data_IF_902781300638
#
_entry.id   IF_902781300638
#
_cell.length_a   1.000
_cell.length_b   1.000
_cell.length_c   1.000
_cell.angle_alpha   90.00
_cell.angle_beta   90.00
_cell.angle_gamma   90.00
#
_symmetry.space_group_name_H-M   'P 1'
#
loop_
_entity.id
_entity.type
_entity.pdbx_description
1 polymer ?
#
# COMPACT_ATOMS: atom_id res chain seq x y z
N UNK A 1 16.42 -10.39 -18.36
CA UNK A 1 17.45 -10.42 -17.72
C UNK A 1 16.53 -11.68 -16.34
N UNK A 2 17.48 -12.30 -15.85
CA UNK A 2 16.97 -13.30 -14.73
C UNK A 2 16.30 -12.38 -13.08
N UNK A 3 15.40 -12.34 -12.97
CA UNK A 3 14.88 -11.09 -11.93
C UNK A 3 14.63 -11.94 -10.54
N UNK A 4 15.15 -11.99 -9.67
CA UNK A 4 14.21 -12.55 -8.37
C UNK A 4 14.10 -11.70 -7.18
N UNK A 5 12.68 -11.45 -7.61
CA UNK A 5 11.75 -10.98 -6.35
C UNK A 5 11.15 -11.55 -5.27
N UNK A 6 11.83 -10.82 -3.96
CA UNK A 6 11.80 -11.83 -2.98
C UNK A 6 10.42 -10.64 -1.56
N UNK A 7 9.28 -11.14 -1.18
CA UNK A 7 8.76 -10.43 -0.03
C UNK A 7 7.85 -11.52 0.62
N UNK A 8 7.55 -11.18 1.99
CA UNK A 8 6.85 -12.49 2.61
C UNK A 8 5.84 -12.66 2.48
N UNK A 9 4.88 -11.98 2.34
CA UNK A 9 3.68 -11.68 1.51
C UNK A 9 3.41 -12.01 -0.02
N UNK A 10 2.38 -12.78 -0.66
CA UNK A 10 2.64 -12.35 -2.33
C UNK A 10 1.37 -12.80 -2.21
N UNK A 11 0.76 -12.45 -3.71
CA UNK A 11 -0.50 -12.69 -3.91
C UNK A 11 -1.08 -14.22 -3.51
N UNK A 12 -2.56 -14.91 -3.19
CA UNK A 12 -3.39 -13.91 -2.88
C UNK A 12 -3.80 -13.41 -1.69
N UNK A 13 -2.51 -12.71 -0.91
CA UNK A 13 -2.69 -12.04 0.23
C UNK A 13 -2.71 -10.50 -0.26
N UNK A 14 -3.35 -9.79 -0.09
CA UNK A 14 -3.90 -8.28 -0.19
C UNK A 14 -3.07 -7.49 0.85
N UNK A 15 -2.24 -6.49 0.39
CA UNK A 15 -1.65 -5.98 1.47
C UNK A 15 -1.04 -5.03 -0.18
N UNK A 16 -0.72 -3.40 0.37
CA UNK A 16 -0.24 -2.79 -0.44
C UNK A 16 1.36 -2.90 -0.88
N UNK A 17 1.93 -3.55 -0.14
CA UNK A 17 3.11 -4.44 -0.21
C UNK A 17 3.14 -5.52 -1.20
N UNK A 18 2.48 -6.39 -0.92
CA UNK A 18 2.04 -7.45 -1.66
C UNK A 18 1.46 -7.37 -3.57
N UNK A 19 0.68 -6.11 -3.53
CA UNK A 19 -0.30 -5.47 -4.80
C UNK A 19 1.20 -4.85 -5.58
N UNK A 20 2.06 -3.95 -4.79
CA UNK A 20 3.29 -3.99 -5.73
C UNK A 20 4.21 -4.67 -6.00
N UNK A 21 4.54 -5.79 -5.23
CA UNK A 21 5.41 -6.44 -5.75
C UNK A 21 4.88 -7.33 -6.98
N UNK A 22 3.53 -7.79 -6.96
CA UNK A 22 2.66 -8.19 -8.49
C UNK A 22 2.86 -7.63 -9.44
N UNK A 23 2.47 -6.44 -9.38
CA UNK A 23 2.05 -5.45 -10.56
C UNK A 23 3.91 -4.52 -11.03
N UNK A 24 4.78 -4.97 -10.19
CA UNK A 24 6.30 -5.01 -10.52
C UNK A 24 6.76 -6.48 -11.44
N UNK A 25 6.02 -7.53 -10.66
CA UNK A 25 6.42 -8.97 -11.17
C UNK A 25 6.05 -8.88 -12.88
N UNK A 26 4.95 -8.61 -12.57
CA UNK A 26 4.03 -8.52 -14.45
C UNK A 26 4.87 -7.74 -14.91
N UNK A 27 4.78 -6.47 -14.98
CA UNK A 27 5.71 -5.49 -15.49
C UNK A 27 6.62 -5.29 -16.23
N UNK A 28 7.56 -6.38 -15.36
CA UNK A 28 8.65 -6.89 -15.54
C UNK A 28 8.89 -8.17 -16.88
N UNK A 29 7.65 -9.00 -16.17
CA UNK A 29 7.43 -9.69 -17.07
C UNK A 29 7.32 -9.34 -18.91
N UNK A 30 5.79 -8.37 -18.82
CA UNK A 30 5.79 -7.90 -19.92
C UNK A 30 6.62 -7.04 -20.83
N UNK A 31 8.55 -7.04 -20.23
CA UNK A 31 9.36 -5.86 -20.63
C UNK A 31 10.29 -7.63 -20.93
N UNK A 32 10.24 -8.66 -21.13
CA UNK A 32 10.71 -10.05 -21.27
C UNK A 32 11.91 -10.31 -20.26
N UNK A 33 11.58 -10.01 -19.18
CA UNK A 33 12.32 -10.49 -18.18
C UNK A 33 11.97 -11.58 -17.29
N UNK A 34 12.85 -12.55 -17.09
CA UNK A 34 12.75 -13.80 -16.51
C UNK A 34 12.46 -13.42 -14.97
N UNK A 35 11.01 -13.66 -14.74
CA UNK A 35 10.81 -13.32 -13.14
C UNK A 35 10.90 -14.23 -12.46
N UNK A 36 11.45 -14.37 -11.11
CA UNK A 36 10.36 -15.47 -9.99
C UNK A 36 10.68 -14.63 -8.86
N UNK A 37 9.39 -15.07 -8.48
CA UNK A 37 8.92 -14.67 -7.00
C UNK A 37 9.09 -15.25 -5.74
N UNK A 38 10.21 -15.13 -4.83
CA UNK A 38 10.39 -15.85 -4.12
C UNK A 38 9.67 -15.38 -2.79
N UNK A 39 8.53 -16.33 -2.13
CA UNK A 39 7.78 -15.51 -0.77
C UNK A 39 7.38 -16.88 0.05
N UNK A 40 6.55 -16.68 1.03
CA UNK A 40 6.26 -17.92 1.90
C UNK A 40 4.80 -18.36 1.78
N UNK A 41 4.81 -19.91 1.85
CA UNK A 41 3.00 -20.61 2.15
C UNK A 41 3.19 -20.43 3.37
N UNK A 42 2.16 -19.27 3.37
CA UNK A 42 1.50 -18.35 4.34
C UNK A 42 0.37 -19.43 4.33
N UNK A 43 -0.39 -19.82 3.98
CA UNK A 43 -1.23 -20.78 3.58
C UNK A 43 -1.22 -21.90 3.31
N UNK A 44 -1.65 -23.39 4.10
CA UNK A 44 -1.11 -24.80 3.50
C UNK A 44 -1.99 -24.71 1.90
N UNK A 45 -3.09 -24.18 1.73
CA UNK A 45 -3.64 -24.48 0.68
C UNK A 45 -2.83 -24.17 -0.78
N UNK A 46 -1.95 -22.69 -0.71
CA UNK A 46 -0.98 -22.50 -1.61
C UNK A 46 -0.24 -23.53 -2.23
N UNK A 47 -0.23 -23.58 -3.71
CA UNK A 47 0.89 -24.38 -4.27
C UNK A 47 2.07 -23.98 -3.97
N UNK A 48 3.34 -24.84 -3.80
CA UNK A 48 5.00 -24.42 -3.58
C UNK A 48 5.32 -23.32 -4.53
N UNK A 49 4.84 -24.17 -5.81
CA UNK A 49 5.46 -23.55 -7.20
C UNK A 49 3.78 -23.43 -8.02
N UNK A 50 3.72 -21.98 -8.52
CA UNK A 50 3.09 -21.98 -9.48
C UNK A 50 3.78 -20.88 -10.73
N UNK A 51 2.72 -20.90 -11.73
CA UNK A 51 3.28 -19.50 -13.19
C UNK A 51 2.23 -18.90 -13.21
N UNK A 52 1.99 -17.73 -13.26
CA UNK A 52 0.99 -16.35 -13.90
C UNK A 52 1.09 -15.46 -13.75
N UNK A 53 0.82 -15.01 -15.02
CA UNK A 53 0.90 -13.33 -15.68
C UNK A 53 2.15 -13.43 -16.14
N UNK A 54 2.72 -14.58 -16.23
CA UNK A 54 4.10 -14.20 -17.32
C UNK A 54 5.37 -14.46 -16.37
N UNK A 55 5.14 -14.80 -15.09
CA UNK A 55 6.19 -15.04 -14.17
C UNK A 55 6.17 -16.24 -13.15
N UNK A 56 7.32 -17.06 -12.48
CA UNK A 56 6.81 -18.00 -11.22
C UNK A 56 6.79 -17.32 -9.90
N UNK A 57 5.85 -18.17 -9.24
CA UNK A 57 6.11 -17.67 -8.09
C UNK A 57 6.22 -19.31 -7.06
N UNK A 58 7.33 -18.87 -6.55
CA UNK A 58 7.64 -20.10 -5.19
C UNK A 58 7.37 -20.05 -3.97
N UNK A 59 7.13 -20.76 -3.49
CA UNK A 59 6.33 -20.31 -2.15
C UNK A 59 7.58 -21.38 -0.51
N UNK A 60 7.74 -21.01 0.19
CA UNK A 60 9.35 -21.54 1.06
C UNK A 60 7.62 -21.72 2.00
N UNK A 61 7.84 -23.21 2.50
CA UNK A 61 6.89 -23.29 3.87
C UNK A 61 6.78 -22.85 4.87
N UNK A 62 5.65 -22.56 5.61
CA UNK A 62 6.16 -21.74 7.08
C UNK A 62 5.56 -23.04 8.11
N UNK A 63 6.59 -22.64 8.79
CA UNK A 63 6.98 -23.26 10.11
C UNK A 63 5.89 -22.54 11.62
N UNK A 64 6.63 -21.89 11.66
CA UNK A 64 5.65 -20.92 12.52
C UNK A 64 5.70 -19.15 12.02
N UNK A 65 4.22 -19.14 13.05
CA UNK A 65 4.03 -17.38 12.63
C UNK A 65 4.35 -16.62 14.15
N UNK A 66 5.16 -14.99 13.56
CA UNK A 66 5.19 -14.96 14.88
C UNK A 66 5.19 -13.45 14.73
N UNK A 67 4.23 -12.93 15.49
CA UNK A 67 3.13 -11.68 15.17
C UNK A 67 2.92 -11.51 13.41
N UNK A 68 3.64 -10.67 13.23
CA UNK A 68 2.82 -10.29 11.75
C UNK A 68 4.39 -11.11 10.28
N UNK A 69 5.12 -11.92 11.24
CA UNK A 69 6.27 -12.43 10.14
C UNK A 69 5.54 -14.07 10.52
N UNK A 70 7.02 -14.90 9.62
CA UNK A 70 6.49 -16.07 9.28
C UNK A 70 8.36 -16.61 9.63
N UNK A 71 8.56 -18.19 10.17
CA UNK A 71 9.57 -18.57 9.99
C UNK A 71 9.50 -19.93 9.32
N UNK A 72 10.51 -19.62 8.17
CA UNK A 72 10.84 -20.73 6.92
C UNK A 72 11.93 -21.34 7.44
N UNK A 73 12.05 -22.69 8.00
CA UNK A 73 13.43 -22.88 8.11
C UNK A 73 14.27 -23.78 6.82
N UNK A 74 13.75 -23.90 5.73
CA UNK A 74 14.43 -24.38 4.22
C UNK A 74 14.55 -23.24 3.67
N UNK A 75 14.20 -21.98 3.93
CA UNK A 75 14.67 -20.44 3.69
C UNK A 75 16.40 -20.44 2.56
N UNK A 76 17.39 -20.80 3.36
CA UNK A 76 18.02 -20.67 3.42
C UNK A 76 19.03 -21.38 1.92
N UNK A 77 18.38 -23.20 1.81
CA UNK A 77 18.67 -23.66 0.37
C UNK A 77 17.73 -22.96 -0.67
N UNK A 78 16.67 -22.53 -0.49
CA UNK A 78 15.41 -21.94 -1.60
C UNK A 78 16.61 -20.85 -1.83
N UNK A 79 16.72 -19.51 -0.95
CA UNK A 79 17.26 -18.52 -1.38
C UNK A 79 18.64 -18.67 -2.50
N UNK A 80 19.77 -19.74 -1.73
CA UNK A 80 20.75 -20.18 -2.31
C UNK A 80 20.54 -20.25 -4.02
N UNK A 81 19.70 -21.30 -3.78
CA UNK A 81 19.34 -21.73 -5.55
C UNK A 81 18.55 -20.61 -5.83
N UNK A 82 17.85 -20.12 -5.88
CA UNK A 82 17.29 -18.78 -6.71
C UNK A 82 17.74 -17.33 -6.52
N UNK A 83 18.65 -17.61 -6.05
CA UNK A 83 20.02 -16.43 -6.49
C UNK A 83 21.06 -16.82 -6.91
N UNK A 84 21.37 -18.20 -6.79
CA UNK A 84 22.20 -18.71 -8.46
C UNK A 84 21.46 -18.31 -9.58
N UNK A 85 20.39 -18.62 -9.80
CA UNK A 85 19.20 -18.41 -10.66
C UNK A 85 19.35 -17.10 -11.32
N UNK A 86 19.21 -16.14 -10.40
CA UNK A 86 18.81 -14.91 -10.89
C UNK A 86 20.37 -14.13 -11.39
N UNK A 87 19.94 -13.31 -12.41
CA UNK A 87 20.96 -12.08 -12.52
C UNK A 87 21.08 -11.22 -11.64
N UNK A 88 19.93 -10.84 -10.73
CA UNK A 88 19.66 -9.56 -10.34
C UNK A 88 18.89 -9.91 -8.89
N UNK A 89 18.49 -9.22 -7.97
CA UNK A 89 17.65 -9.73 -6.69
C UNK A 89 16.96 -8.19 -6.54
N UNK A 90 15.65 -8.48 -5.92
CA UNK A 90 14.99 -7.69 -5.36
C UNK A 90 13.89 -7.70 -4.73
N UNK A 91 14.70 -7.09 -3.38
CA UNK A 91 14.25 -7.49 -1.74
C UNK A 91 12.99 -6.29 -1.30
N UNK A 92 12.08 -6.64 -1.07
CA UNK A 92 11.02 -6.00 -0.81
C UNK A 92 11.11 -5.63 1.12
N UNK A 93 11.27 -4.57 1.45
CA UNK A 93 11.44 -4.36 3.00
C UNK A 93 9.79 -3.82 3.69
N UNK A 94 9.39 -3.91 4.68
CA UNK A 94 9.76 -4.83 5.84
C UNK A 94 9.75 -6.06 5.72
N UNK A 95 10.78 -6.82 5.79
CA UNK A 95 11.15 -8.69 5.84
C UNK A 95 12.49 -8.98 6.62
N UNK A 96 11.73 -9.97 7.63
CA UNK A 96 12.51 -10.19 8.52
C UNK A 96 13.46 -11.21 7.99
N UNK A 97 13.12 -12.51 7.14
CA UNK A 97 14.06 -12.86 6.16
C UNK A 97 14.90 -12.41 4.99
N UNK A 98 14.81 -11.29 5.02
CA UNK A 98 15.68 -10.61 3.65
C UNK A 98 17.48 -10.71 3.71
N UNK A 99 17.37 -10.56 5.50
CA UNK A 99 18.85 -10.38 5.50
C UNK A 99 19.80 -11.87 5.15
N UNK A 100 18.82 -12.79 5.28
CA UNK A 100 19.03 -14.32 4.25
C UNK A 100 19.68 -14.42 2.94
N UNK A 101 18.33 -13.39 2.27
CA UNK A 101 18.34 -13.23 0.94
C UNK A 101 19.62 -11.79 0.44
N UNK A 102 20.00 -11.00 1.30
CA UNK A 102 21.06 -10.69 0.84
C UNK A 102 22.38 -10.73 1.11
N UNK A 103 22.15 -11.67 2.15
CA UNK A 103 23.98 -12.56 2.47
C UNK A 103 24.12 -13.53 1.26
N UNK A 104 23.31 -14.28 0.32
CA UNK A 104 23.72 -14.88 -0.33
C UNK A 104 23.32 -14.14 -1.68
N UNK A 105 22.93 -13.26 -2.16
CA UNK A 105 23.00 -11.97 -3.15
C UNK A 105 24.78 -11.75 -3.15
N UNK A 106 24.88 -11.02 -1.91
CA UNK A 106 26.28 -10.53 -1.81
C UNK A 106 27.44 -11.89 -1.92
N UNK A 107 27.38 -13.19 -1.38
CA UNK A 107 28.04 -14.36 -1.44
C UNK A 107 28.32 -14.60 -2.69
N UNK A 108 27.55 -14.31 -3.94
CA UNK A 108 27.43 -14.39 -5.32
C UNK A 108 27.81 -13.27 -6.25
N UNK A 109 27.85 -12.46 -5.87
CA UNK A 109 28.44 -10.74 -6.69
C UNK A 109 26.93 -10.03 -7.11
N UNK A 110 25.74 -10.74 -7.04
CA UNK A 110 24.62 -10.46 -7.69
C UNK A 110 24.36 -9.04 -7.37
N UNK A 111 23.73 -8.03 -8.27
CA UNK A 111 23.18 -6.81 -8.03
C UNK A 111 21.96 -6.85 -7.47
N UNK A 112 21.91 -5.89 -6.66
CA UNK A 112 20.61 -5.72 -4.81
C UNK A 112 20.09 -4.65 -5.28
N UNK A 113 18.67 -4.82 -5.39
CA UNK A 113 18.15 -3.37 -5.49
C UNK A 113 16.82 -3.74 -4.10
N UNK A 114 16.83 -2.73 -3.28
CA UNK A 114 15.78 -3.23 -2.17
C UNK A 114 14.54 -2.21 -2.35
N UNK A 115 13.75 -2.64 -2.70
CA UNK A 115 12.70 -1.91 -2.41
C UNK A 115 11.79 -1.31 -0.83
N UNK A 116 12.00 -0.25 -0.12
CA UNK A 116 11.59 0.13 1.22
C UNK A 116 10.21 0.46 1.08
N UNK A 117 9.38 -0.32 1.49
CA UNK A 117 7.74 0.12 1.77
C UNK A 117 7.20 1.15 2.42
N UNK A 118 7.81 0.72 4.17
CA UNK A 118 7.60 1.51 5.44
C UNK A 118 8.42 1.13 6.68
N UNK A 119 8.32 1.95 7.57
CA UNK A 119 8.91 1.88 8.83
C UNK A 119 7.62 1.23 9.66
N UNK A 120 8.41 0.15 10.01
CA UNK A 120 7.71 -0.25 11.07
C UNK A 120 7.33 0.41 12.42
N UNK A 121 6.15 0.82 13.03
CA UNK A 121 5.82 1.26 14.22
C UNK A 121 4.34 0.04 14.47
N UNK A 122 5.25 -0.75 15.02
CA UNK A 122 4.77 -1.93 15.35
C UNK A 122 3.65 -1.50 16.99
N UNK A 123 2.63 -0.93 17.31
CA UNK A 123 1.61 -0.59 18.59
C UNK A 123 1.39 -1.90 19.34
N UNK A 124 1.10 -1.41 20.64
CA UNK A 124 0.81 -2.55 21.56
C UNK A 124 2.03 -3.28 22.33
N UNK A 125 2.01 -4.66 22.53
CA UNK A 125 2.82 -5.76 23.70
C UNK A 125 4.05 -4.99 23.29
N UNK A 126 5.07 -4.91 24.66
CA UNK A 126 6.86 -5.23 24.36
C UNK A 126 6.90 -5.88 23.92
N UNK A 127 6.75 -7.06 23.69
CA UNK A 127 6.72 -8.07 22.53
C UNK A 127 6.98 -7.41 21.06
N UNK A 128 5.86 -6.75 20.76
CA UNK A 128 5.31 -6.28 19.17
C UNK A 128 6.61 -5.36 19.17
N UNK A 129 6.65 -4.46 19.66
CA UNK A 129 8.06 -3.04 19.76
C UNK A 129 8.82 -3.47 19.65
N UNK A 130 9.38 -4.83 20.49
CA UNK A 130 10.98 -5.80 20.27
C UNK A 130 11.52 -6.27 18.83
N UNK A 131 10.12 -6.82 18.85
CA UNK A 131 10.00 -7.72 17.42
C UNK A 131 10.19 -6.49 16.15
N UNK A 132 9.48 -5.88 15.97
CA UNK A 132 9.62 -4.16 15.19
C UNK A 132 10.11 -3.70 15.50
N UNK A 133 11.72 -3.74 16.42
CA UNK A 133 12.91 -2.81 16.47
C UNK A 133 13.57 -3.82 15.86
N UNK A 134 13.64 -5.46 16.21
CA UNK A 134 14.66 -6.23 15.36
C UNK A 134 14.96 -6.21 14.14
N UNK A 135 13.14 -6.32 13.67
CA UNK A 135 12.98 -6.21 12.05
C UNK A 135 13.75 -5.47 11.46
N UNK A 136 14.05 -3.54 11.91
CA UNK A 136 14.06 -2.87 11.58
C UNK A 136 15.80 -2.89 11.47
N UNK A 137 16.40 -3.42 12.96
CA UNK A 137 17.39 -3.21 12.90
C UNK A 137 18.19 -4.27 11.74
N UNK A 138 17.58 -5.37 11.20
CA UNK A 138 18.01 -6.32 10.02
C UNK A 138 17.70 -5.39 9.32
N UNK A 139 16.53 -4.90 8.72
CA UNK A 139 16.50 -4.42 7.43
C UNK A 139 17.68 -3.37 7.22
N UNK A 140 18.01 -2.62 7.81
CA UNK A 140 19.33 -1.58 8.06
C UNK A 140 20.15 -2.12 7.44
N UNK A 141 20.99 -3.47 8.09
CA UNK A 141 22.11 -4.12 7.82
C UNK A 141 21.49 -4.56 5.77
N UNK A 142 20.16 -5.01 5.73
CA UNK A 142 19.94 -5.79 4.14
C UNK A 142 20.11 -3.86 3.43
N UNK A 143 19.70 -3.04 4.16
CA UNK A 143 19.74 -1.64 3.24
C UNK A 143 21.31 -1.34 2.73
N UNK A 144 22.07 -1.35 4.17
CA UNK A 144 23.67 -1.41 3.84
C UNK A 144 24.39 -2.00 2.50
N UNK A 145 23.54 -3.42 2.35
CA UNK A 145 24.35 -4.29 1.52
C UNK A 145 23.46 -4.05 0.20
N UNK A 146 22.77 -3.36 0.03
CA UNK A 146 21.82 -3.03 -1.01
C UNK A 146 22.80 -2.02 -2.53
N UNK A 147 23.32 -2.03 -3.94
CA UNK A 147 23.53 -1.58 -4.63
C UNK A 147 22.52 -0.04 -4.74
N UNK A 148 21.15 -0.20 -4.89
CA UNK A 148 20.30 1.02 -4.65
C UNK A 148 19.81 0.68 -4.11
N UNK A 149 18.26 1.45 -3.32
CA UNK A 149 17.61 1.55 -2.84
C UNK A 149 16.12 2.14 -3.38
N UNK A 150 14.72 1.59 -3.77
CA UNK A 150 13.90 2.17 -3.82
C UNK A 150 12.95 2.64 -2.96
N UNK A 151 12.21 4.34 -2.89
CA UNK A 151 11.06 4.39 -2.26
C UNK A 151 10.22 4.98 -3.23
N UNK A 152 9.24 5.28 -3.10
CA UNK A 152 7.81 6.06 -3.16
C UNK A 152 8.09 7.31 -3.38
N UNK A 153 8.93 7.78 -2.44
CA UNK A 153 8.65 9.42 -1.83
C UNK A 153 10.09 9.84 -1.15
N UNK A 154 10.82 10.62 -2.05
CA UNK A 154 12.00 10.76 -1.32
C UNK A 154 11.55 11.95 0.08
N UNK A 155 10.38 12.73 0.03
CA UNK A 155 10.03 12.96 1.56
C UNK A 155 9.70 12.00 2.41
N UNK A 156 9.43 10.60 2.04
CA UNK A 156 9.37 9.73 3.69
C UNK A 156 10.75 9.27 3.38
N UNK A 157 11.54 9.14 2.71
CA UNK A 157 12.95 8.60 2.65
C UNK A 157 14.11 9.57 3.49
N UNK A 158 13.64 10.86 3.18
CA UNK A 158 14.92 11.71 4.26
C UNK A 158 13.85 12.03 5.71
N UNK A 159 12.75 11.34 5.67
CA UNK A 159 12.08 11.57 6.91
C UNK A 159 12.40 10.23 7.94
N UNK A 160 12.62 9.44 6.97
CA UNK A 160 12.77 7.82 7.95
C UNK A 160 14.10 7.95 8.75
N UNK A 161 13.89 7.53 9.84
CA UNK A 161 15.95 7.34 10.52
C UNK A 161 16.15 5.80 10.00
N UNK A 162 15.36 5.24 9.56
CA UNK A 162 16.20 4.20 8.74
C UNK A 162 16.81 4.14 7.16
N UNK A 163 16.07 4.97 7.22
CA UNK A 163 16.68 5.16 5.40
C UNK A 163 17.12 6.48 5.59
N UNK A 164 17.36 7.62 5.78
CA UNK A 164 18.18 9.13 6.27
C UNK A 164 19.82 8.45 5.78
N UNK A 165 20.38 7.19 6.49
CA UNK A 165 22.05 7.19 6.40
C UNK A 165 22.01 6.65 4.70
N UNK A 166 20.76 6.37 4.20
CA UNK A 166 20.99 5.66 2.53
C UNK A 166 20.71 6.36 1.76
N UNK A 167 20.56 7.66 1.80
CA UNK A 167 19.83 8.78 0.85
C UNK A 167 21.10 8.71 -0.69
N UNK A 168 21.67 8.57 -0.61
CA UNK A 168 22.64 9.03 -1.48
C UNK A 168 22.31 7.46 -2.74
N UNK A 169 22.06 6.42 -2.25
CA UNK A 169 21.66 5.27 -3.28
C UNK A 169 20.29 5.25 -3.26
N UNK A 170 19.75 6.10 -2.65
CA UNK A 170 17.85 5.73 -2.57
C UNK A 170 17.29 6.18 -3.94
N UNK A 171 16.34 6.49 -4.65
CA UNK A 171 15.55 6.40 -5.82
C UNK A 171 14.40 6.44 -5.37
N UNK A 172 13.69 7.53 -6.23
CA UNK A 172 11.84 7.55 -5.79
C UNK A 172 12.15 6.73 -7.32
N UNK A 173 11.05 5.89 -7.18
CA UNK A 173 10.42 5.35 -8.21
C UNK A 173 8.65 5.43 -7.24
N UNK A 174 7.85 5.97 -8.29
CA UNK A 174 6.40 5.86 -8.30
C UNK A 174 5.87 4.45 -8.36
N UNK A 175 4.82 4.33 -7.02
CA UNK A 175 4.55 2.59 -7.03
C UNK A 175 3.25 2.33 -8.25
N UNK A 176 3.24 1.48 -8.74
CA UNK A 176 2.72 0.81 -10.01
C UNK A 176 1.17 0.45 -9.47
N UNK A 177 0.10 1.69 -10.17
CA UNK A 177 -0.88 1.43 -9.97
C UNK A 177 -1.75 0.92 -11.18
N UNK A 178 -2.93 0.26 -11.18
CA UNK A 178 -3.72 -0.04 -11.92
C UNK A 178 -4.25 1.15 -12.44
N UNK A 179 -4.20 1.78 -14.00
CA UNK A 179 -4.66 2.90 -14.65
C UNK A 179 -6.13 2.88 -14.98
N UNK A 180 -6.46 2.06 -15.27
CA UNK A 180 -8.28 1.23 -15.70
C UNK A 180 -9.29 2.13 -15.01
N UNK A 181 -9.69 3.33 -15.86
CA UNK A 181 -10.81 4.33 -15.46
C UNK A 181 -12.35 3.67 -15.62
N UNK A 182 -13.08 3.61 -14.64
CA UNK A 182 -14.41 3.19 -14.76
C UNK A 182 -15.18 3.93 -15.75
N UNK A 183 -16.30 3.50 -16.52
CA UNK A 183 -17.41 4.52 -17.08
C UNK A 183 -18.20 4.84 -16.36
N UNK A 184 -19.60 5.56 -16.56
CA UNK A 184 -20.20 6.19 -15.85
C UNK A 184 -21.51 5.07 -15.44
N UNK A 185 -21.45 3.84 -15.98
CA UNK A 185 -22.27 3.09 -15.60
C UNK A 185 -21.62 1.98 -15.21
N UNK A 186 -20.60 1.85 -15.01
CA UNK A 186 -20.33 0.90 -13.60
C UNK A 186 -20.47 1.78 -12.33
N UNK A 187 -20.19 2.80 -12.35
CA UNK A 187 -20.70 3.94 -10.95
C UNK A 187 -22.32 3.78 -10.75
N UNK A 188 -22.86 3.85 -11.99
CA UNK A 188 -24.60 3.99 -11.61
C UNK A 188 -24.90 2.43 -11.19
N UNK A 189 -24.00 1.55 -11.62
CA UNK A 189 -24.53 0.01 -11.00
C UNK A 189 -23.94 0.04 -9.59
N UNK A 190 -22.75 0.49 -9.25
CA UNK A 190 -22.50 0.27 -8.52
C UNK A 190 -23.06 1.49 -6.88
N UNK A 191 -23.52 2.65 -7.40
CA UNK A 191 -24.79 3.22 -6.58
C UNK A 191 -25.71 2.49 -6.21
N UNK A 192 -26.07 1.91 -7.11
CA UNK A 192 -27.89 1.28 -7.00
C UNK A 192 -27.33 -0.18 -6.67
N UNK A 193 -26.37 -0.99 -6.40
CA UNK A 193 -26.17 -1.68 -5.65
C UNK A 193 -25.75 -1.74 -4.25
N UNK A 194 -25.40 -0.04 -3.91
CA UNK A 194 -25.23 0.04 -2.72
C UNK A 194 -26.36 1.03 -1.80
N UNK A 195 -26.87 1.45 -2.79
CA UNK A 195 -28.70 2.26 -2.21
C UNK A 195 -27.66 3.28 -1.94
N UNK A 196 -26.96 3.76 -2.85
CA UNK A 196 -26.24 5.38 -2.49
C UNK A 196 -27.24 6.21 -3.72
N UNK A 197 -27.41 6.97 -3.61
CA UNK A 197 -28.78 8.40 -4.61
C UNK A 197 -27.69 9.24 -4.81
N UNK A 198 -28.35 10.18 -5.91
CA UNK A 198 -27.54 10.91 -6.09
C UNK A 198 -27.16 12.54 -5.41
N UNK A 199 -28.51 12.56 -4.61
CA UNK A 199 -28.19 13.46 -3.41
C UNK A 199 -27.21 13.30 -2.23
N UNK A 200 -26.40 12.14 -1.91
CA UNK A 200 -25.49 11.87 -1.14
C UNK A 200 -24.48 12.33 -1.38
N UNK A 201 -23.98 12.60 -0.20
CA UNK A 201 -22.62 12.85 -0.21
C UNK A 201 -21.90 11.94 0.34
N UNK A 202 -21.06 11.31 -0.40
CA UNK A 202 -20.06 9.77 0.39
C UNK A 202 -18.57 10.49 0.27
N UNK A 203 -18.07 9.95 1.58
CA UNK A 203 -17.01 10.09 1.94
C UNK A 203 -16.52 8.33 2.08
N UNK A 204 -15.60 8.24 1.59
CA UNK A 204 -14.96 7.21 0.98
C UNK A 204 -13.88 6.55 2.20
N UNK A 205 -13.94 5.65 2.60
CA UNK A 205 -12.66 5.06 3.14
C UNK A 205 -11.80 3.67 2.20
N UNK A 206 -10.72 3.56 1.96
CA UNK A 206 -10.34 2.38 1.44
C UNK A 206 -8.98 1.79 2.18
N UNK A 207 -8.82 0.07 2.29
CA UNK A 207 -7.79 -0.40 3.00
C UNK A 207 -8.71 -1.28 4.29
N UNK A 208 -7.55 -2.00 4.45
CA UNK A 208 -7.85 -2.92 6.34
C UNK A 208 -8.33 -2.19 7.31
N UNK A 209 -9.16 -2.24 8.05
CA UNK A 209 -9.63 -1.87 9.32
C UNK A 209 -8.49 -1.72 10.19
N UNK A 210 -7.56 -1.07 10.33
CA UNK A 210 -6.38 -1.43 11.11
C UNK A 210 -5.97 -0.19 12.02
N UNK A 211 -5.06 0.54 13.03
CA UNK A 211 -5.19 1.37 13.87
C UNK A 211 -4.53 2.29 13.06
N UNK A 212 -3.50 2.06 12.03
CA UNK A 212 -2.56 3.20 11.39
C UNK A 212 -3.76 4.22 10.72
N UNK A 213 -4.65 3.25 10.54
CA UNK A 213 -5.51 4.20 9.34
C UNK A 213 -6.35 5.17 10.17
N UNK A 214 -6.77 5.74 11.65
CA UNK A 214 -7.21 6.22 11.90
C UNK A 214 -8.66 6.70 11.48
N UNK A 215 -9.41 5.65 11.22
CA UNK A 215 -10.85 5.92 11.28
C UNK A 215 -11.72 6.80 11.99
N UNK A 216 -10.94 6.61 13.38
CA UNK A 216 -11.66 6.64 14.88
C UNK A 216 -11.96 8.58 14.25
N UNK A 217 -10.58 8.88 14.12
CA UNK A 217 -10.98 10.75 13.65
C UNK A 217 -11.67 11.20 12.29
N UNK A 218 -12.12 10.12 11.15
CA UNK A 218 -13.23 10.43 11.08
C UNK A 218 -14.97 10.55 11.67
N UNK A 219 -14.69 9.13 12.16
CA UNK A 219 -15.77 9.35 12.99
C UNK A 219 -16.30 10.32 13.79
N UNK A 220 -15.20 10.68 14.79
CA UNK A 220 -15.25 12.27 15.34
C UNK A 220 -15.53 13.34 14.86
N UNK A 221 -15.17 13.39 13.32
CA UNK A 221 -15.33 14.71 12.62
C UNK A 221 -16.68 14.35 12.25
N UNK A 222 -17.25 13.10 11.59
CA UNK A 222 -18.60 13.15 11.36
C UNK A 222 -19.73 13.96 11.37
N UNK A 223 -19.94 14.44 13.21
CA UNK A 223 -21.14 15.04 13.38
C UNK A 223 -21.08 16.50 12.89
N UNK A 224 -19.67 17.11 12.49
CA UNK A 224 -19.42 18.02 12.45
C UNK A 224 -19.94 18.74 10.65
N UNK A 225 -19.46 17.33 10.00
CA UNK A 225 -19.81 16.96 8.44
C UNK A 225 -21.42 17.44 8.37
N UNK A 226 -22.11 16.69 9.24
CA UNK A 226 -23.41 16.28 9.10
C UNK A 226 -24.09 17.35 9.07
N UNK A 227 -23.46 18.22 10.07
CA UNK A 227 -24.12 19.42 10.20
C UNK A 227 -24.02 20.33 9.09
N UNK A 228 -23.46 20.77 8.37
CA UNK A 228 -23.32 21.08 7.41
C UNK A 228 -23.74 20.15 5.70
N UNK A 229 -24.00 19.38 5.61
CA UNK A 229 -24.22 18.49 4.37
C UNK A 229 -24.67 17.15 5.16
N UNK A 230 -26.21 17.27 5.98
CA UNK A 230 -27.39 16.21 6.34
C UNK A 230 -27.32 14.86 5.83
N UNK A 231 -27.02 14.60 4.63
CA UNK A 231 -26.94 13.69 3.43
C UNK A 231 -25.79 12.97 3.36
N UNK A 232 -24.65 13.78 4.01
CA UNK A 232 -23.58 12.77 4.02
C UNK A 232 -23.40 11.37 4.57
N UNK A 233 -22.72 10.47 3.67
CA UNK A 233 -22.37 8.87 4.17
C UNK A 233 -21.17 8.47 3.92
N UNK A 234 -20.56 7.37 4.92
CA UNK A 234 -19.15 6.92 5.03
C UNK A 234 -19.60 5.83 4.63
N UNK A 235 -18.74 5.28 3.45
CA UNK A 235 -18.25 4.04 2.71
C UNK A 235 -17.17 3.22 2.55
N UNK A 236 -17.02 2.61 3.19
CA UNK A 236 -15.63 1.48 3.37
C UNK A 236 -15.43 0.83 2.72
N UNK A 237 -14.41 0.38 1.83
CA UNK A 237 -14.10 -0.82 0.88
C UNK A 237 -12.87 -1.67 1.48
N UNK A 238 -12.53 -2.28 1.86
CA UNK A 238 -11.65 -3.20 2.40
C UNK A 238 -12.01 -4.44 3.53
N UNK A 239 -10.87 -4.83 3.38
CA UNK A 239 -10.95 -5.91 4.65
C UNK A 239 -11.45 -5.09 6.19
N UNK A 240 -12.68 -4.90 6.71
CA UNK A 240 -13.41 -5.06 8.04
C UNK A 240 -13.14 -5.47 9.41
N UNK A 241 -13.31 -7.24 9.10
CA UNK A 241 -13.00 -7.97 10.40
C UNK A 241 -12.33 -9.20 9.68
N UNK A 242 -11.29 -9.55 10.80
CA UNK A 242 -10.17 -10.59 10.81
C UNK A 242 -9.09 -9.94 10.29
N UNK A 243 -9.26 -8.63 10.57
CA UNK A 243 -7.58 -8.51 10.30
C UNK A 243 -6.88 -8.65 11.34
N UNK A 244 -5.53 -9.47 10.83
CA UNK A 244 -4.63 -10.27 12.39
C UNK A 244 -4.03 -8.93 13.37
N UNK A 245 -4.30 -9.14 14.54
CA UNK A 245 -3.98 -8.58 15.81
C UNK A 245 -4.97 -6.78 15.91
N UNK A 246 -6.15 -6.96 15.10
CA UNK A 246 -6.70 -5.59 14.93
C UNK A 246 -8.27 -5.76 15.91
N UNK A 247 -8.13 -6.97 16.28
CA UNK A 247 -9.38 -7.26 16.98
C UNK A 247 -10.15 -6.48 18.08
N UNK A 248 -9.31 -5.46 18.72
CA UNK A 248 -9.80 -4.68 19.84
C UNK A 248 -9.96 -3.42 19.33
N UNK A 249 -9.18 -3.36 17.94
CA UNK A 249 -9.28 -1.87 17.05
C UNK A 249 -10.66 -1.73 16.52
N UNK A 250 -11.03 -2.62 16.00
CA UNK A 250 -12.36 -3.48 15.21
C UNK A 250 -13.39 -2.97 16.13
N UNK A 251 -13.94 -3.91 17.11
CA UNK A 251 -14.62 -3.55 18.08
C UNK A 251 -15.11 -2.29 18.96
N UNK A 252 -13.75 -1.37 18.96
CA UNK A 252 -13.65 -0.20 19.02
C UNK A 252 -14.70 0.76 18.15
N UNK A 253 -14.10 0.69 16.42
CA UNK A 253 -14.61 1.91 15.46
C UNK A 253 -16.19 1.10 15.43
N UNK A 254 -16.44 -0.25 15.68
CA UNK A 254 -17.78 -0.77 15.21
C UNK A 254 -18.24 -0.43 16.58
N UNK A 255 -18.24 -0.07 17.39
CA UNK A 255 -19.41 0.53 19.23
C UNK A 255 -19.15 2.67 18.79
N UNK A 256 -17.93 3.32 18.03
CA UNK A 256 -18.55 4.62 17.72
C UNK A 256 -19.26 5.16 16.36
N UNK A 257 -19.13 3.48 15.52
CA UNK A 257 -19.99 3.89 14.03
C UNK A 257 -21.69 3.87 14.57
N UNK A 258 -21.99 3.01 15.42
CA UNK A 258 -22.87 2.11 15.43
C UNK A 258 -24.26 3.46 15.30
N UNK A 259 -23.86 4.53 15.80
CA UNK A 259 -24.70 5.87 16.49
C UNK A 259 -24.99 6.22 14.50
N UNK A 260 -24.24 6.03 13.61
CA UNK A 260 -24.71 6.47 12.82
C UNK A 260 -25.14 5.93 11.40
N UNK A 261 -25.55 4.64 11.99
CA UNK A 261 -26.45 3.85 11.60
C UNK A 261 -25.88 3.49 9.83
N UNK A 262 -27.09 3.55 8.93
CA UNK A 262 -26.56 3.49 7.78
C UNK A 262 -25.92 4.39 7.26
N UNK A 263 -25.71 5.19 7.41
CA UNK A 263 -24.43 6.34 7.16
C UNK A 263 -22.90 6.24 7.45
N UNK A 264 -23.02 5.23 8.38
CA UNK A 264 -21.91 4.08 8.28
C UNK A 264 -21.73 2.83 7.82
N UNK A 265 -21.35 2.48 6.34
CA UNK A 265 -21.30 1.52 5.72
C UNK A 265 -19.76 0.73 5.46
N UNK A 266 -19.89 -0.55 6.48
CA UNK A 266 -18.56 -1.41 5.60
C UNK A 266 -19.34 -1.99 4.07
N UNK A 267 -18.47 -2.44 3.04
CA UNK A 267 -18.96 -2.88 1.92
C UNK A 267 -17.68 -4.28 1.49
N UNK A 268 -17.34 -4.73 2.75
CA UNK A 268 -16.26 -5.52 3.09
C UNK A 268 -14.87 -5.43 1.62
N UNK A 269 -14.33 -6.78 1.60
CA UNK A 269 -13.42 -6.70 0.46
C UNK A 269 -14.26 -6.81 -0.93
N UNK A 270 -13.95 -5.98 -1.87
CA UNK A 270 -14.89 -5.69 -3.41
C UNK A 270 -13.65 -6.28 -4.70
N UNK A 271 -14.65 -7.15 -5.67
CA UNK A 271 -13.59 -7.15 -6.58
C UNK A 271 -13.30 -5.74 -7.11
N UNK A 272 -12.02 -6.01 -8.46
CA UNK A 272 -11.29 -5.06 -9.00
C UNK A 272 -12.28 -3.91 -9.59
N UNK A 273 -13.34 -4.30 -10.26
CA UNK A 273 -13.83 -3.58 -11.11
C UNK A 273 -15.42 -2.61 -9.73
N UNK A 274 -15.76 -2.81 -8.80
CA UNK A 274 -16.12 -2.87 -7.87
C UNK A 274 -15.80 -1.76 -6.89
N UNK A 275 -14.16 -2.13 -7.15
CA UNK A 275 -13.25 -0.94 -6.60
C UNK A 275 -13.06 0.09 -6.68
N UNK A 276 -12.74 0.01 -8.27
CA UNK A 276 -12.78 0.92 -8.93
C UNK A 276 -13.94 2.34 -8.94
N UNK A 277 -15.20 1.06 -9.09
CA UNK A 277 -16.35 2.12 -8.94
C UNK A 277 -16.70 2.77 -7.66
N UNK A 278 -16.19 2.21 -6.71
CA UNK A 278 -16.38 2.88 -5.40
C UNK A 278 -15.16 3.80 -5.22
N UNK A 279 -14.44 4.21 -5.78
CA UNK A 279 -13.96 5.32 -5.88
C UNK A 279 -14.55 6.38 -6.78
N UNK A 280 -15.01 5.79 -7.96
CA UNK A 280 -16.01 6.85 -8.94
C UNK A 280 -17.44 7.41 -8.36
N UNK A 281 -17.85 6.99 -7.13
CA UNK A 281 -19.12 6.93 -6.72
C UNK A 281 -18.78 8.04 -5.23
N UNK A 282 -17.70 8.10 -4.88
CA UNK A 282 -16.99 8.88 -3.91
C UNK A 282 -17.06 10.25 -4.40
N UNK A 283 -17.58 11.20 -3.61
CA UNK A 283 -17.44 12.34 -3.65
C UNK A 283 -15.68 13.21 -3.08
N UNK A 284 -15.23 12.51 -2.00
CA UNK A 284 -13.94 12.77 -1.30
C UNK A 284 -14.01 11.43 -0.84
N UNK A 285 -12.48 10.62 -1.22
CA UNK A 285 -11.68 9.76 -0.06
C UNK A 285 -10.76 10.28 0.69
N UNK A 286 -10.92 9.95 2.10
CA UNK A 286 -11.12 10.45 3.46
C UNK A 286 -9.65 9.19 3.57
N UNK A 287 -8.00 9.95 4.12
CA UNK A 287 -7.18 8.95 3.98
C UNK A 287 -6.53 9.87 5.11
N UNK A 288 -7.30 9.15 6.40
CA UNK A 288 -6.20 9.47 7.78
C UNK A 288 -5.60 8.62 8.63
N UNK A 289 -4.65 8.53 7.98
CA UNK A 289 -3.24 7.65 8.45
C UNK A 289 -2.35 7.93 9.56
N UNK A 290 -2.23 7.21 10.18
CA UNK A 290 -1.58 7.75 11.60
C UNK A 290 -0.20 8.18 11.84
N UNK A 291 0.64 7.18 11.26
CA UNK A 291 1.78 6.59 11.40
C UNK A 291 2.60 6.70 10.10
N UNK A 292 4.03 6.13 10.42
CA UNK A 292 4.82 6.00 9.23
C UNK A 292 5.04 4.53 8.82
N UNK A 293 3.85 3.80 9.50
CA UNK A 293 3.32 2.50 8.46
C UNK A 293 2.80 2.67 7.03
N UNK A 294 1.94 3.91 6.78
CA UNK A 294 2.08 4.68 5.98
C UNK A 294 2.86 5.12 4.85
N UNK A 295 3.45 4.93 3.97
CA UNK A 295 4.57 5.55 3.46
C UNK A 295 4.30 6.44 1.85
N UNK A 296 2.84 6.02 1.49
CA UNK A 296 2.58 6.89 0.24
C UNK A 296 0.88 6.73 0.25
N UNK A 297 0.39 5.92 0.26
CA UNK A 297 -1.30 5.41 0.42
C UNK A 297 -1.57 5.27 -1.53
N UNK A 298 -1.27 3.92 -2.00
CA UNK A 298 -1.74 3.92 -3.32
C UNK A 298 -2.91 4.26 -3.82
N UNK A 299 -4.44 4.10 -2.93
CA UNK A 299 -5.34 4.23 -2.90
C UNK A 299 -5.75 5.32 -3.24
N UNK A 300 -4.83 6.66 -2.72
CA UNK A 300 -5.10 8.23 -3.30
C UNK A 300 -4.99 8.25 -4.73
N UNK A 301 -4.05 7.47 -5.29
CA UNK A 301 -3.51 7.53 -6.57
C UNK A 301 -4.81 7.11 -7.61
N UNK A 302 -5.38 5.63 -7.06
CA UNK A 302 -6.49 4.97 -7.08
C UNK A 302 -7.75 6.23 -7.23
N UNK A 303 -8.27 6.93 -6.56
CA UNK A 303 -9.02 7.84 -6.20
C UNK A 303 -9.19 8.85 -6.94
N UNK A 304 -7.96 9.35 -7.50
CA UNK A 304 -7.67 10.34 -8.39
C UNK A 304 -7.96 10.33 -9.84
N UNK A 305 -7.55 9.21 -10.27
CA UNK A 305 -7.67 8.01 -11.58
C UNK A 305 -9.24 8.51 -11.47
N UNK A 306 -9.94 7.97 -10.72
CA UNK A 306 -11.88 8.37 -11.24
C UNK A 306 -12.10 9.53 -10.58
N UNK A 307 -11.22 10.34 -11.18
CA UNK A 307 -11.66 12.00 -10.29
C UNK A 307 -12.03 12.23 -9.01
N UNK A 308 -11.64 11.53 -7.97
CA UNK A 308 -12.26 11.96 -6.69
C UNK A 308 -11.05 12.08 -5.52
N UNK A 309 -11.07 13.88 -5.48
CA UNK A 309 -10.66 14.21 -4.60
C UNK A 309 -10.15 13.48 -3.38
N UNK A 310 -9.22 14.15 -2.73
CA UNK A 310 -8.27 13.18 -1.29
C UNK A 310 -8.21 14.46 -0.42
N UNK A 311 -8.63 14.06 1.12
CA UNK A 311 -8.44 14.50 1.88
C UNK A 311 -6.93 13.75 2.83
N UNK A 312 -6.02 14.18 2.92
CA UNK A 312 -5.56 13.08 3.15
C UNK A 312 -4.25 13.75 4.81
N UNK A 313 -3.99 13.18 5.30
CA UNK A 313 -3.04 13.28 6.39
C UNK A 313 -1.89 13.52 5.86
N UNK A 314 -1.62 14.92 7.11
CA UNK A 314 0.26 15.41 7.08
C UNK A 314 1.65 14.39 7.85
N UNK A 315 1.18 13.27 6.95
CA UNK A 315 2.62 12.77 6.93
C UNK A 315 3.36 12.58 5.99
N UNK A 316 4.49 12.53 6.03
CA UNK A 316 5.77 12.19 4.91
C UNK A 316 5.46 11.27 3.93
N UNK A 317 5.28 11.47 2.53
CA UNK A 317 5.45 10.98 1.84
C UNK A 317 3.73 10.57 1.73
N UNK A 318 2.86 10.39 2.59
CA UNK A 318 1.50 10.08 2.10
C UNK A 318 0.43 11.58 1.29
N UNK A 319 1.03 12.65 2.25
CA UNK A 319 0.86 14.07 1.79
C UNK A 319 1.08 14.14 0.11
N UNK A 320 2.35 13.71 -0.35
CA UNK A 320 2.95 14.17 -1.94
C UNK A 320 1.75 13.88 -2.90
N UNK A 321 0.95 13.07 -3.24
CA UNK A 321 -0.06 13.12 -3.75
C UNK A 321 -0.85 14.06 -4.25
N UNK A 322 -1.52 15.30 -2.94
CA UNK A 322 -2.29 16.09 -2.51
C UNK A 322 -1.32 17.15 -3.12
N UNK A 323 -0.06 17.43 -2.59
CA UNK A 323 1.01 18.61 -2.80
C UNK A 323 1.12 18.43 -3.90
N UNK A 324 1.23 17.45 -4.86
CA UNK A 324 1.97 17.07 -6.42
C UNK A 324 0.69 17.85 -7.08
N UNK A 325 -0.55 17.48 -6.41
CA UNK A 325 -1.85 17.81 -7.80
C UNK A 325 -3.09 18.89 -7.75
N UNK A 326 -2.51 19.26 -5.76
CA UNK A 326 -3.24 19.99 -5.98
C UNK A 326 -5.00 19.76 -5.81
N UNK A 327 -5.22 18.34 -5.90
CA UNK A 327 -6.62 17.89 -5.92
C UNK A 327 -7.22 17.21 -4.48
N UNK A 328 -7.34 18.23 -3.79
CA UNK A 328 -7.63 17.74 -2.15
C UNK A 328 -7.13 18.57 -1.24
N UNK A 329 -7.06 18.28 -0.36
CA UNK A 329 -6.31 18.90 0.96
C UNK A 329 -5.49 18.13 2.18
N UNK A 330 -4.60 18.74 2.46
CA UNK A 330 -3.80 18.29 3.62
C UNK A 330 -4.61 18.72 5.29
N UNK A 331 -4.39 17.51 5.92
CA UNK A 331 -4.84 17.94 7.47
C UNK A 331 -3.88 17.02 8.33
N UNK A 332 -3.23 17.83 9.62
CA UNK A 332 -2.59 17.50 10.56
C UNK A 332 -3.11 16.08 11.02
N UNK A 333 -2.62 14.82 11.76
CA UNK A 333 -3.28 13.90 11.79
C UNK A 333 -3.78 13.68 13.33
N UNK A 334 -4.92 13.24 13.81
CA UNK A 334 -5.69 12.94 14.69
C UNK A 334 -6.17 14.56 15.08
N UNK A 335 -6.69 15.09 14.41
CA UNK A 335 -7.33 16.51 14.58
C UNK A 335 -8.38 16.50 13.79
N UNK A 336 -9.27 15.74 14.29
CA UNK A 336 -10.78 15.84 13.87
C UNK A 336 -11.74 16.90 13.00
N UNK A 337 -11.56 18.26 14.06
CA UNK A 337 -12.24 19.56 13.63
C UNK A 337 -11.52 19.68 12.49
N UNK A 338 -10.24 19.51 11.94
CA UNK A 338 -9.40 20.24 11.04
C UNK A 338 -9.97 18.99 9.58
N UNK A 339 -9.93 17.85 9.97
CA UNK A 339 -10.27 17.18 9.06
C UNK A 339 -11.53 16.87 8.75
N UNK A 340 -13.03 17.29 9.52
CA UNK A 340 -14.00 17.99 9.32
C UNK A 340 -14.08 19.21 8.36
N UNK A 341 -13.39 20.08 8.43
CA UNK A 341 -13.21 21.30 7.84
C UNK A 341 -12.68 21.23 6.31
N UNK A 342 -12.05 20.31 6.35
CA UNK A 342 -11.02 20.09 5.32
C UNK A 342 -12.26 19.37 4.35
N UNK A 343 -12.95 18.25 4.99
CA UNK A 343 -13.65 17.55 4.07
C UNK A 343 -14.75 18.08 3.12
N UNK A 344 -15.63 19.10 4.67
CA UNK A 344 -16.72 20.46 3.66
C UNK A 344 -16.16 21.14 2.82
N UNK A 345 -15.06 21.50 2.67
CA UNK A 345 -14.36 22.19 2.02
C UNK A 345 -14.17 22.16 0.67
N UNK A 346 -13.75 20.71 0.30
CA UNK A 346 -13.94 19.57 -0.52
C UNK A 346 -15.21 19.33 -1.27
N UNK A 347 -16.69 18.91 -0.45
CA UNK A 347 -17.58 19.10 -0.35
C UNK A 347 -18.50 20.35 -1.40
N UNK A 348 -18.34 21.48 -1.06
CA UNK A 348 -18.42 22.77 -1.14
C UNK A 348 -17.83 23.28 -2.63
N UNK A 349 -16.60 22.57 -2.74
CA UNK A 349 -15.87 22.95 -4.18
C UNK A 349 -16.76 21.84 -5.14
N UNK A 350 -17.04 20.70 -5.09
CA UNK A 350 -17.43 19.59 -5.75
C UNK A 350 -16.56 18.55 -6.68
N UNK A 351 -16.67 17.83 -6.75
CA UNK A 351 -15.63 16.65 -7.22
C UNK A 351 -14.95 17.47 -8.46
N UNK A 352 -15.94 18.28 -9.26
CA UNK A 352 -15.20 18.99 -10.50
C UNK A 352 -14.47 19.72 -10.37
N UNK A 353 -14.37 20.71 -9.54
CA UNK A 353 -13.66 22.11 -9.23
C UNK A 353 -12.04 22.02 -10.37
N UNK A 354 -11.57 20.67 -9.79
CA UNK A 354 -10.40 20.70 -10.53
C UNK A 354 -10.48 19.55 -11.23
N UNK A 355 -9.47 19.61 -12.13
CA UNK A 355 -9.54 18.75 -13.16
C UNK A 355 -8.38 17.57 -12.86
N UNK A 356 -8.38 16.28 -12.91
CA UNK A 356 -7.80 15.21 -12.80
C UNK A 356 -6.36 15.49 -12.58
N UNK A 357 -5.54 15.52 -12.26
CA UNK A 357 -4.26 15.49 -12.26
C UNK A 357 -3.08 14.75 -13.50
N UNK A 358 -3.50 14.39 -14.48
CA UNK A 358 -3.48 13.23 -15.70
C UNK A 358 -2.14 13.18 -15.74
N UNK A 359 -1.44 13.83 -16.01
CA UNK A 359 0.18 14.50 -16.50
C UNK A 359 0.77 13.29 -15.39
N UNK A 360 0.36 13.70 -14.32
CA UNK A 360 1.19 12.85 -12.75
C UNK A 360 0.53 12.08 -12.59
N UNK A 361 -0.59 11.57 -12.83
CA UNK A 361 -1.10 10.00 -12.80
C UNK A 361 -0.77 9.02 -13.67
N UNK A 362 0.18 9.39 -15.17
CA UNK A 362 0.20 8.58 -15.62
C UNK A 362 2.07 7.73 -15.12
N UNK A 363 2.60 9.00 -14.40
CA UNK A 363 3.94 8.18 -13.84
C UNK A 363 3.76 7.35 -13.18
N UNK A 364 2.21 6.58 -12.66
CA UNK A 364 2.45 5.63 -11.53
C UNK A 364 1.72 4.05 -12.42
N UNK A 365 1.94 4.08 -13.69
CA UNK A 365 1.85 3.01 -14.34
C UNK A 365 2.58 1.77 -14.51
N UNK A 366 2.00 0.44 -14.12
CA UNK A 366 3.20 -0.76 -13.94
C UNK A 366 3.73 -0.57 -15.20
N UNK A 367 3.75 0.08 -16.13
CA UNK A 367 4.90 0.01 -17.25
C UNK A 367 5.63 0.99 -17.23
N UNK A 368 5.60 1.92 -16.51
CA UNK A 368 6.47 3.28 -16.56
C UNK A 368 7.38 2.86 -15.02
N UNK A 369 6.64 1.98 -13.64
CA UNK A 369 7.62 1.30 -13.14
C UNK A 369 8.27 0.73 -13.20
N UNK A 370 7.92 -0.31 -13.92
CA UNK A 370 9.03 -1.64 -14.96
C UNK A 370 10.35 -0.80 -15.65
N UNK A 371 9.80 0.13 -16.13
CA UNK A 371 10.87 0.64 -17.26
C UNK A 371 12.10 1.20 -16.15
N UNK A 372 11.88 2.08 -15.02
CA UNK A 372 12.21 2.34 -14.22
C UNK A 372 13.32 1.42 -13.28
N UNK A 373 12.48 0.48 -13.13
CA UNK A 373 13.68 -0.52 -11.83
C UNK A 373 14.50 -1.33 -13.25
N UNK A 374 13.85 -1.39 -14.17
CA UNK A 374 14.88 -2.09 -15.64
C UNK A 374 15.70 -1.39 -15.58
N UNK A 375 15.67 0.28 -15.85
CA UNK A 375 16.56 0.91 -15.64
C UNK A 375 17.79 1.00 -14.64
N UNK A 376 17.51 0.83 -13.50
CA UNK A 376 18.18 0.46 -12.44
C UNK A 376 19.04 -0.52 -12.24
N UNK A 377 18.16 -2.02 -12.64
CA UNK A 377 18.98 -3.03 -12.35
C UNK A 377 19.95 -3.32 -13.70
N UNK A 378 19.97 -2.16 -14.68
CA UNK A 378 21.12 -2.28 -15.54
C UNK A 378 21.96 -1.70 -15.42
N UNK A 379 21.93 -0.34 -14.69
CA UNK A 379 22.84 0.68 -13.58
C UNK A 379 23.77 0.03 -12.86
N UNK A 380 22.77 -1.34 -11.97
CA UNK A 380 23.99 -1.47 -11.02
C UNK A 380 24.75 -2.69 -11.70
N UNK A 381 24.63 -3.32 -12.86
CA UNK A 381 25.47 -4.53 -13.74
C UNK A 381 27.18 -3.53 -14.08
N UNK A 382 26.95 -2.37 -14.34
CA UNK A 382 27.66 -1.43 -15.06
C UNK A 382 29.07 -1.39 -14.06
#
# INVERSE_FOLDING_TARGET
MKVLIASTYFAPYSSGLSVYAFRLAEGLAELGHDVVVLTSRYKPELPLEERAHGFRIVREPVSWHISKGVLMPGLRGTAREWTTWADAVNLHLPQFEALTLAREARRQNKSMIVTYHCDLEIGGSMINRLAGWVTQRMGSRVLARADLIVQNSLDYAESSRWLRPFLQKTREVPTPVDLTRVDAEDVRRFKRKWDITETDRVLGLAGRAAAEKGYEYLIQALPRVLERFPNARVIHAGTWKGVIGEEKYQARIDMMAAKFGERWRSLGYLSDEDFRAFFGACDVLVFSSLNRTESFGIVQIEAMLQGTPVVASDLPGVRQPVLKTSFGRIVAPREPAALADAICSVLDEGRHAHPAPEAYLQGFSAAETARAYQTLLESCRA
#
